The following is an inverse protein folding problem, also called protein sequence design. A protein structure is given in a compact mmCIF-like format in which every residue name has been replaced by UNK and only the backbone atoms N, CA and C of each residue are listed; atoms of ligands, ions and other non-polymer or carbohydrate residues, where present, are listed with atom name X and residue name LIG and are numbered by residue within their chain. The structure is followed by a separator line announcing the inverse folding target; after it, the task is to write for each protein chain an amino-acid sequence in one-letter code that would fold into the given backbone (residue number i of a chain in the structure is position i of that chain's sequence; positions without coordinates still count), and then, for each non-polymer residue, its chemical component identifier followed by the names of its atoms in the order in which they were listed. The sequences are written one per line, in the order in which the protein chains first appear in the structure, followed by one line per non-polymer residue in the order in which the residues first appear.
data_IF_248901723774
#
_entry.id   IF_248901723774
#
_cell.length_a   1.000
_cell.length_b   1.000
_cell.length_c   1.000
_cell.angle_alpha   90.00
_cell.angle_beta   90.00
_cell.angle_gamma   90.00
#
_symmetry.space_group_name_H-M   'P 1'
#
loop_
_entity.id
_entity.type
_entity.pdbx_description
1 polymer ?
#
# COMPACT_ATOMS: atom_id res chain seq x y z
N UNK A 1 -2.67 20.06 -6.97
CA UNK A 1 -2.52 18.25 -5.85
C UNK A 1 -2.34 18.76 -4.48
N UNK A 2 -3.06 18.40 -3.53
CA UNK A 2 -2.68 18.23 -2.51
C UNK A 2 -2.07 16.98 -1.69
N UNK A 3 -1.72 15.91 -2.70
CA UNK A 3 -1.21 14.97 -2.05
C UNK A 3 0.08 15.39 -1.95
N UNK A 4 1.16 14.77 -0.43
CA UNK A 4 2.48 15.37 -0.71
C UNK A 4 3.66 13.89 -1.57
N UNK A 5 2.80 13.12 -0.79
CA UNK A 5 3.69 11.47 -2.03
C UNK A 5 2.33 10.45 -2.04
N UNK A 6 2.49 9.54 -2.80
CA UNK A 6 2.29 8.44 -2.88
C UNK A 6 3.30 7.04 -3.07
N UNK A 7 3.07 6.14 -2.13
CA UNK A 7 4.31 5.56 -2.42
C UNK A 7 3.06 3.66 -2.20
N UNK A 8 4.00 2.37 -2.90
CA UNK A 8 3.70 1.15 -2.82
C UNK A 8 4.67 0.50 -1.90
N UNK A 9 4.39 -0.22 -0.82
CA UNK A 9 5.52 -1.12 -0.34
C UNK A 9 4.74 -2.49 -0.07
N UNK A 10 5.43 -3.30 0.02
CA UNK A 10 5.04 -4.88 -0.02
C UNK A 10 4.70 -4.96 2.27
N UNK A 11 4.07 -6.50 2.55
CA UNK A 11 4.05 -6.22 3.51
C UNK A 11 4.49 -7.88 3.90
N UNK A 12 5.33 -8.68 3.45
CA UNK A 12 5.78 -10.00 4.31
C UNK A 12 6.07 -9.07 5.36
N UNK A 13 5.88 -10.08 6.77
CA UNK A 13 6.48 -9.90 8.03
C UNK A 13 8.04 -10.59 8.20
N UNK A 14 8.37 -11.13 7.13
CA UNK A 14 10.06 -11.40 7.25
C UNK A 14 11.02 -10.14 7.04
N UNK A 15 10.37 -9.36 6.27
CA UNK A 15 10.83 -7.76 6.11
C UNK A 15 11.65 -7.30 7.45
N UNK A 16 10.46 -7.56 8.22
CA UNK A 16 10.74 -6.75 10.13
C UNK A 16 12.09 -7.39 10.20
N UNK A 17 12.94 -7.38 10.78
CA UNK A 17 14.64 -7.56 11.32
C UNK A 17 14.32 -8.21 12.66
N UNK A 18 12.87 -8.16 13.51
CA UNK A 18 12.42 -8.91 14.88
C UNK A 18 11.53 -10.30 14.16
N UNK A 19 11.22 -10.31 13.37
CA UNK A 19 10.62 -11.27 12.59
C UNK A 19 11.39 -12.33 11.52
N UNK A 20 11.81 -11.95 11.03
CA UNK A 20 13.12 -12.27 9.81
C UNK A 20 14.27 -13.20 10.57
N UNK A 21 14.46 -12.42 11.65
CA UNK A 21 16.08 -13.34 12.49
C UNK A 21 17.00 -13.15 11.12
N UNK A 22 17.24 -12.49 10.39
CA UNK A 22 18.33 -12.54 9.39
C UNK A 22 18.41 -12.93 7.92
N UNK A 23 16.65 -13.57 7.96
CA UNK A 23 16.17 -14.28 6.74
C UNK A 23 15.77 -12.98 5.84
N UNK A 24 15.35 -11.71 6.53
CA UNK A 24 15.16 -10.65 5.76
C UNK A 24 16.02 -10.48 4.67
N UNK A 25 17.54 -10.69 4.88
CA UNK A 25 18.46 -10.42 3.59
C UNK A 25 18.52 -10.95 2.42
N UNK A 26 17.58 -12.18 2.23
CA UNK A 26 17.34 -12.67 1.39
C UNK A 26 16.66 -11.80 0.34
N UNK A 27 15.63 -10.84 1.18
CA UNK A 27 15.22 -9.91 0.08
C UNK A 27 16.20 -8.73 -0.18
N UNK A 28 17.13 -8.87 -0.16
CA UNK A 28 18.38 -7.42 -0.34
C UNK A 28 17.62 -6.35 -1.25
N UNK A 29 17.08 -6.72 -2.54
CA UNK A 29 16.29 -5.82 -3.27
C UNK A 29 15.60 -4.36 -2.85
N UNK A 30 14.51 -5.52 -2.00
CA UNK A 30 13.21 -4.89 -1.24
C UNK A 30 13.72 -4.11 -0.24
N UNK A 31 14.96 -4.78 0.56
CA UNK A 31 15.39 -3.96 1.63
C UNK A 31 16.05 -2.69 0.80
N UNK A 32 16.44 -2.82 -0.37
CA UNK A 32 17.23 -1.39 -0.91
C UNK A 32 16.60 -0.47 -1.13
N UNK A 33 15.25 -1.22 -2.10
CA UNK A 33 14.10 -0.13 -1.97
C UNK A 33 13.84 0.79 -0.89
N UNK A 34 13.31 -0.24 0.26
CA UNK A 34 12.72 0.46 1.35
C UNK A 34 13.69 1.73 2.10
N UNK A 35 14.92 1.13 1.75
CA UNK A 35 15.74 2.56 2.93
C UNK A 35 15.74 3.64 1.23
N UNK A 36 15.74 3.38 0.19
CA UNK A 36 15.63 4.73 -0.66
C UNK A 36 14.46 5.28 -0.59
N UNK A 37 13.24 4.62 -0.45
CA UNK A 37 12.26 5.25 -0.20
C UNK A 37 12.34 5.94 1.16
N UNK A 38 12.82 5.22 2.71
CA UNK A 38 12.69 6.12 3.96
C UNK A 38 13.77 7.41 3.62
N UNK A 39 15.10 7.33 2.95
CA UNK A 39 15.85 8.31 2.64
C UNK A 39 14.94 9.47 1.65
N UNK A 40 14.24 9.15 0.51
CA UNK A 40 13.52 10.24 -0.01
C UNK A 40 12.56 10.36 0.56
N UNK A 41 11.88 9.86 1.55
CA UNK A 41 10.54 10.45 2.04
C UNK A 41 11.33 11.40 3.51
N UNK A 42 12.24 11.02 4.06
CA UNK A 42 13.39 12.10 4.54
C UNK A 42 13.43 13.03 4.51
N UNK A 43 14.25 13.60 3.27
CA UNK A 43 14.25 14.89 2.48
C UNK A 43 13.02 15.20 2.60
N UNK A 44 11.81 14.73 2.35
CA UNK A 44 10.67 15.46 1.60
C UNK A 44 10.14 15.86 2.97
N UNK A 45 10.28 15.42 4.16
CA UNK A 45 9.78 15.49 5.51
C UNK A 45 10.36 16.83 6.09
N UNK A 46 11.41 17.09 5.70
CA UNK A 46 12.44 17.87 6.44
C UNK A 46 11.62 19.59 5.98
N UNK A 47 10.90 19.27 4.56
CA UNK A 47 9.97 20.66 3.90
C UNK A 47 8.81 20.98 4.22
N UNK A 48 7.80 19.49 4.32
CA UNK A 48 6.45 19.17 4.82
C UNK A 48 6.25 17.43 5.26
N UNK A 49 5.46 17.60 6.47
CA UNK A 49 5.02 16.39 6.77
C UNK A 49 3.62 16.28 6.44
N UNK A 50 3.13 15.18 5.79
CA UNK A 50 1.77 15.04 5.48
C UNK A 50 1.39 14.80 6.93
N UNK A 51 -0.43 15.66 7.09
CA UNK A 51 -1.03 15.57 7.86
C UNK A 51 -1.81 14.62 8.51
N UNK A 52 -2.13 13.73 7.41
CA UNK A 52 -2.38 12.06 7.71
C UNK A 52 -2.23 11.58 6.54
N UNK A 53 -2.28 10.51 6.89
CA UNK A 53 -1.73 9.34 5.58
C UNK A 53 -3.20 8.75 5.74
N UNK A 54 -3.91 8.05 4.28
CA UNK A 54 -4.54 6.92 3.88
C UNK A 54 -3.45 5.76 3.65
N UNK A 55 -4.02 4.76 4.56
CA UNK A 55 -3.53 3.50 4.04
C UNK A 55 -4.27 2.56 3.49
N UNK A 56 -4.48 1.63 1.82
CA UNK A 56 -4.81 0.84 1.91
C UNK A 56 -4.35 -0.21 1.89
N UNK A 57 -4.88 -1.18 2.54
CA UNK A 57 -4.45 -2.79 3.15
C UNK A 57 -5.36 -3.31 2.30
N UNK A 58 -5.03 -4.65 1.80
CA UNK A 58 -5.83 -6.03 1.14
C UNK A 58 -6.52 -6.72 2.36
N UNK A 59 -5.93 -6.99 3.41
CA UNK A 59 -6.26 -7.62 4.35
C UNK A 59 -7.07 -7.24 5.42
N UNK A 60 -7.29 -6.18 5.32
CA UNK A 60 -8.55 -5.13 6.39
C UNK A 60 -9.83 -6.09 6.12
N UNK A 61 -10.94 -6.18 6.90
CA UNK A 61 -12.06 -6.61 6.83
C UNK A 61 -12.42 -6.40 5.13
N UNK A 62 -12.54 -7.56 4.44
CA UNK A 62 -13.37 -7.26 3.53
C UNK A 62 -14.75 -7.28 3.12
N UNK A 63 -14.94 -6.52 2.56
CA UNK A 63 -16.62 -6.49 1.92
C UNK A 63 -16.86 -6.80 0.60
N UNK A 64 -17.46 -7.89 0.10
CA UNK A 64 -17.62 -7.91 -1.18
C UNK A 64 -18.39 -6.74 -1.96
N UNK A 65 -18.27 -6.09 -3.06
CA UNK A 65 -18.33 -5.08 -3.54
C UNK A 65 -18.65 -3.94 -3.12
N UNK A 66 -17.40 -3.83 -1.92
CA UNK A 66 -17.36 -2.08 -1.41
C UNK A 66 -16.09 -1.88 -1.04
N UNK A 67 -15.94 -0.83 -1.15
CA UNK A 67 -14.38 -0.20 0.04
C UNK A 67 -15.15 -0.10 1.21
N UNK A 68 -14.77 -1.03 1.98
CA UNK A 68 -14.48 -0.87 3.64
C UNK A 68 -13.79 0.19 3.84
N UNK A 69 -14.30 1.17 4.53
CA UNK A 69 -13.45 2.34 5.93
C UNK A 69 -13.73 1.98 7.33
N UNK A 70 -12.42 2.14 7.76
CA UNK A 70 -12.01 1.88 9.38
C UNK A 70 -12.75 3.29 9.76
N UNK A 71 -14.07 3.48 11.02
CA UNK A 71 -14.05 4.29 11.44
C UNK A 71 -13.45 4.45 13.14
N UNK A 72 -12.76 3.41 13.31
CA UNK A 72 -12.34 3.14 14.75
C UNK A 72 -11.72 4.67 14.66
N UNK A 73 -11.58 5.36 15.97
CA UNK A 73 -10.91 6.65 16.59
C UNK A 73 -9.15 6.40 16.74
N UNK A 74 -8.93 5.18 16.57
CA UNK A 74 -7.66 4.90 16.96
C UNK A 74 -7.57 3.61 16.22
N UNK A 75 -6.08 3.12 15.92
CA UNK A 75 -5.54 2.21 15.13
C UNK A 75 -4.26 1.67 15.53
N UNK A 76 -4.30 0.24 15.95
CA UNK A 76 -2.78 -0.37 16.83
C UNK A 76 -3.35 -1.69 16.27
N UNK A 77 -1.53 -1.98 16.15
CA UNK A 77 -1.24 -3.28 15.85
C UNK A 77 0.29 -3.61 16.53
N UNK A 78 0.39 -5.26 16.20
CA UNK A 78 1.96 -5.89 16.49
C UNK A 78 2.07 -7.19 15.77
N UNK A 79 3.41 -7.40 15.78
CA UNK A 79 3.66 -8.56 14.88
C UNK A 79 3.93 -10.29 16.00
N UNK A 80 3.33 -9.93 16.97
CA UNK A 80 3.65 -11.14 17.80
C UNK A 80 3.14 -12.20 17.43
N UNK A 81 1.97 -12.42 16.69
CA UNK A 81 1.67 -13.39 15.68
C UNK A 81 2.92 -14.20 14.84
N UNK A 82 3.67 -13.21 14.74
CA UNK A 82 5.22 -14.16 14.13
C UNK A 82 6.14 -13.85 14.81
N UNK A 83 6.03 -13.71 16.10
CA UNK A 83 7.03 -13.92 17.32
C UNK A 83 7.82 -12.24 17.77
N UNK A 84 6.99 -11.58 16.91
CA UNK A 84 7.58 -10.10 17.55
C UNK A 84 7.00 -9.35 17.99
N UNK A 85 6.38 -9.13 19.12
CA UNK A 85 5.38 -8.67 19.86
C UNK A 85 6.05 -7.17 19.94
N UNK A 86 7.21 -6.63 19.77
CA UNK A 86 7.65 -5.07 19.95
C UNK A 86 7.72 -5.18 19.02
N UNK A 87 7.67 -4.92 17.72
CA UNK A 87 7.40 -4.24 15.89
C UNK A 87 5.57 -4.39 16.07
N UNK A 88 5.48 -3.24 16.34
CA UNK A 88 3.95 -2.58 16.61
C UNK A 88 3.71 -1.17 16.22
N UNK A 89 2.73 -0.76 15.90
CA UNK A 89 2.48 0.29 15.28
C UNK A 89 0.98 0.97 16.17
N UNK A 90 1.25 2.35 16.72
CA UNK A 90 -0.14 2.99 17.14
C UNK A 90 -0.28 4.37 16.20
N UNK A 91 -1.54 4.56 15.96
CA UNK A 91 -1.90 6.08 15.09
C UNK A 91 -3.25 6.48 15.92
N UNK A 92 -3.46 7.29 15.73
CA UNK A 92 -5.23 8.24 15.74
C UNK A 92 -6.04 8.16 14.04
N UNK A 93 -6.80 8.34 14.55
CA UNK A 93 -7.51 8.30 13.01
C UNK A 93 -8.05 9.65 13.01
N UNK A 94 -7.69 10.82 11.96
CA UNK A 94 -7.65 12.55 11.92
C UNK A 94 -9.32 12.01 11.47
N UNK A 95 -10.07 12.57 12.86
CA UNK A 95 -11.61 12.45 12.37
C UNK A 95 -12.10 13.33 11.50
N UNK A 96 -12.05 15.01 11.18
CA UNK A 96 -12.08 15.71 9.98
C UNK A 96 -12.03 15.27 8.50
N UNK A 97 -10.43 14.47 8.08
CA UNK A 97 -10.42 13.96 7.39
C UNK A 97 -11.26 12.71 6.79
N UNK A 98 -11.47 11.93 8.00
CA UNK A 98 -11.94 11.05 7.99
C UNK A 98 -13.73 10.91 7.07
N UNK A 99 -14.23 12.79 8.04
CA UNK A 99 -15.56 12.83 7.69
C UNK A 99 -15.74 13.44 5.88
N UNK A 100 -14.18 13.93 5.65
CA UNK A 100 -13.97 14.84 4.32
C UNK A 100 -13.93 13.41 3.45
N UNK A 101 -13.42 12.55 3.85
CA UNK A 101 -13.57 11.67 3.02
C UNK A 101 -14.59 10.47 2.67
N UNK A 102 -15.41 10.32 3.64
CA UNK A 102 -16.82 9.88 3.67
C UNK A 102 -17.82 10.55 3.00
N UNK A 103 -17.85 12.28 2.86
CA UNK A 103 -18.40 12.51 2.26
C UNK A 103 -17.93 12.63 0.94
N UNK A 104 -17.13 12.71 0.54
CA UNK A 104 -16.50 12.74 -1.13
C UNK A 104 -17.07 10.89 -1.75
N UNK A 105 -16.84 10.12 -0.73
CA UNK A 105 -16.99 8.85 -1.32
C UNK A 105 -18.74 8.57 -1.01
N UNK A 106 -19.52 9.51 -0.48
CA UNK A 106 -21.15 9.46 -0.34
C UNK A 106 -21.91 10.06 -1.91
N UNK A 107 -21.12 11.26 -2.00
CA UNK A 107 -21.08 11.95 -3.41
C UNK A 107 -20.70 10.88 -5.14
N UNK A 108 -19.86 10.21 -4.79
CA UNK A 108 -19.67 9.03 -5.81
C UNK A 108 -20.54 7.24 -5.97
N UNK A 109 -20.01 7.34 -6.91
CA UNK A 109 -20.55 5.96 -7.64
C UNK A 109 -19.77 4.80 -6.74
N UNK A 110 -18.90 5.05 -6.09
CA UNK A 110 -17.88 3.77 -5.33
C UNK A 110 -19.03 3.51 -4.15
N UNK A 111 -19.27 2.09 -4.29
CA UNK A 111 -19.90 1.57 -2.58
C UNK A 111 -18.90 1.18 -1.46
N UNK A 112 -19.57 1.86 -0.53
CA UNK A 112 -18.55 1.80 0.92
C UNK A 112 -19.17 1.05 2.21
N UNK A 113 -18.86 0.67 2.91
CA UNK A 113 -19.07 -0.05 3.64
C UNK A 113 -18.13 1.01 5.18
N UNK A 114 -18.52 0.82 5.89
CA UNK A 114 -17.86 1.45 7.69
C UNK A 114 -18.08 0.22 8.33
N UNK A 115 -16.96 0.40 9.12
CA UNK A 115 -16.55 -0.50 10.35
C UNK A 115 -15.98 -0.06 11.38
N UNK A 116 -15.93 0.12 12.67
CA UNK A 116 -15.18 0.14 13.83
C UNK A 116 -14.59 -1.02 14.29
N UNK A 117 -12.92 -0.92 13.55
CA UNK A 117 -12.10 -1.92 14.70
C UNK A 117 -11.07 -1.43 15.76
N UNK A 118 -11.71 -0.92 16.58
CA UNK A 118 -11.38 0.00 18.21
C UNK A 118 -10.56 -1.27 18.31
N UNK A 119 -10.79 -2.38 18.34
CA UNK A 119 -10.82 -3.47 19.63
C UNK A 119 -9.88 -4.65 19.08
N UNK A 120 -9.30 -4.28 17.49
CA UNK A 120 -9.15 -5.22 16.67
C UNK A 120 -7.64 -4.74 16.80
N UNK A 121 -6.82 -5.92 16.80
CA UNK A 121 -5.39 -5.70 16.18
C UNK A 121 -5.36 -5.43 14.67
N UNK A 122 -4.93 -4.79 14.52
CA UNK A 122 -4.75 -4.61 12.58
C UNK A 122 -3.78 -6.05 12.27
N UNK A 123 -4.01 -6.05 10.78
CA UNK A 123 -3.42 -7.27 10.22
C UNK A 123 -2.07 -6.96 9.74
N UNK A 124 -1.36 -7.50 9.72
CA UNK A 124 0.73 -7.86 9.23
C UNK A 124 0.33 -6.78 8.05
N UNK A 125 -0.24 -7.10 6.90
CA UNK A 125 -0.69 -5.96 5.95
C UNK A 125 -1.12 -4.62 5.67
N UNK A 126 -1.17 -4.18 7.60
CA UNK A 126 -1.05 -3.13 7.66
C UNK A 126 0.18 -2.35 8.49
N UNK A 127 0.18 -3.29 9.07
CA UNK A 127 1.49 -3.58 10.74
C UNK A 127 2.79 -3.01 9.52
N UNK A 128 2.98 -3.63 9.12
CA UNK A 128 4.66 -4.29 8.18
C UNK A 128 5.06 -2.97 7.59
N UNK A 129 4.16 -2.95 6.92
CA UNK A 129 4.02 -1.06 6.08
C UNK A 129 4.14 -0.09 6.73
N UNK A 130 3.60 0.31 7.50
CA UNK A 130 3.33 1.30 8.47
C UNK A 130 5.01 1.12 9.45
N UNK A 131 5.01 -0.42 10.54
CA UNK A 131 5.78 -0.12 11.13
C UNK A 131 7.27 0.37 10.41
N UNK A 132 8.04 -0.12 8.99
CA UNK A 132 8.69 0.46 8.32
C UNK A 132 9.19 1.78 7.67
N UNK A 133 8.00 1.99 7.75
CA UNK A 133 7.44 3.44 7.31
C UNK A 133 7.48 4.20 8.29
N UNK A 134 7.62 4.25 9.61
CA UNK A 134 7.64 4.99 10.55
C UNK A 134 9.01 5.41 10.77
N UNK A 135 10.00 4.86 10.31
CA UNK A 135 11.57 5.25 10.33
C UNK A 135 11.81 6.39 9.29
N UNK A 136 10.70 6.57 7.95
CA UNK A 136 11.18 8.15 7.53
C UNK A 136 10.15 8.81 8.55
N UNK A 137 9.86 8.95 9.85
CA UNK A 137 9.44 9.79 10.24
C UNK A 137 10.01 10.54 11.64
N UNK A 138 9.94 11.51 12.00
CA UNK A 138 10.96 12.06 12.95
C UNK A 138 10.02 11.64 14.20
N UNK A 139 11.34 11.16 14.88
CA UNK A 139 11.06 10.03 16.17
C UNK A 139 10.43 8.90 16.23
N UNK A 140 10.15 8.39 14.76
CA UNK A 140 9.64 7.34 14.45
C UNK A 140 8.36 7.25 14.70
N UNK A 141 7.60 8.94 14.97
CA UNK A 141 5.79 8.88 15.08
C UNK A 141 5.24 8.91 13.87
N UNK A 142 4.40 7.84 13.57
CA UNK A 142 3.79 8.15 12.08
C UNK A 142 2.58 9.46 12.44
N UNK A 143 1.95 10.39 11.09
CA UNK A 143 1.08 10.94 11.53
C UNK A 143 -0.13 10.28 11.64
N UNK A 144 -1.06 10.82 11.79
CA UNK A 144 -2.42 10.29 11.74
C UNK A 144 -3.12 8.93 10.63
N UNK A 145 -3.74 8.44 11.00
CA UNK A 145 -3.68 7.07 9.86
C UNK A 145 -5.36 6.79 9.73
N UNK A 146 -5.63 6.92 8.08
CA UNK A 146 -6.99 6.03 7.56
C UNK A 146 -6.84 4.96 7.23
N UNK A 147 -7.45 4.07 7.49
CA UNK A 147 -7.15 2.53 6.99
C UNK A 147 -8.30 2.19 6.26
N UNK A 148 -8.08 1.60 4.52
CA UNK A 148 -9.03 1.12 4.21
C UNK A 148 -8.98 0.41 3.01
N UNK A 149 -9.87 -0.79 2.87
CA UNK A 149 -9.46 -1.74 1.90
C UNK A 149 -10.44 -1.38 0.63
N UNK A 150 -9.75 -1.86 0.07
CA UNK A 150 -10.27 -1.29 -1.82
C UNK A 150 -10.34 -2.86 -2.13
N UNK A 151 -10.22 -4.28 -1.41
CA UNK A 151 -10.15 -5.83 -2.50
C UNK A 151 -11.65 -5.89 -2.61
N UNK A 152 -12.73 -5.06 -2.33
CA UNK A 152 -13.99 -5.95 -2.52
C UNK A 152 -14.43 -4.99 -3.98
N UNK A 153 -13.87 -4.09 -4.47
CA UNK A 153 -13.70 -3.72 -5.93
C UNK A 153 -13.55 -4.39 -6.85
N UNK A 154 -14.16 -4.28 -7.87
CA UNK A 154 -13.33 -4.56 -8.98
C UNK A 154 -12.19 -3.38 -9.46
N UNK A 155 -11.69 -3.84 -10.39
CA UNK A 155 -10.29 -3.60 -10.93
C UNK A 155 -10.55 -2.18 -11.28
N UNK A 156 -11.70 -2.04 -12.09
CA UNK A 156 -11.72 -0.41 -12.93
C UNK A 156 -12.31 0.67 -11.89
N UNK A 157 -13.21 -0.27 -10.50
CA UNK A 157 -13.78 0.76 -9.33
C UNK A 157 -12.50 1.17 -8.75
N UNK A 158 -11.75 0.20 -8.21
CA UNK A 158 -10.74 0.61 -7.71
C UNK A 158 -9.56 1.64 -8.57
N UNK A 159 -9.40 1.63 -9.81
CA UNK A 159 -8.82 2.40 -10.41
C UNK A 159 -9.51 3.96 -10.44
N UNK A 160 -10.88 3.81 -10.76
CA UNK A 160 -11.51 5.16 -10.46
C UNK A 160 -11.90 5.52 -8.81
N UNK A 161 -11.79 4.57 -7.87
CA UNK A 161 -11.42 5.56 -6.82
C UNK A 161 -10.11 6.12 -6.81
N UNK A 162 -8.78 5.53 -7.19
CA UNK A 162 -7.96 6.23 -7.15
C UNK A 162 -7.98 7.58 -7.66
N UNK A 163 -8.64 7.68 -8.84
CA UNK A 163 -8.95 9.04 -9.60
C UNK A 163 -9.89 9.99 -8.88
N UNK A 164 -10.22 9.81 -8.43
CA UNK A 164 -11.26 10.71 -7.48
C UNK A 164 -10.74 10.82 -6.62
N UNK A 165 -9.74 10.41 -5.93
CA UNK A 165 -9.02 11.11 -4.50
C UNK A 165 -7.94 11.57 -5.09
N UNK A 166 -7.18 11.19 -6.54
CA UNK A 166 -6.49 12.13 -6.61
C UNK A 166 -6.56 13.39 -7.39
N UNK A 167 -7.80 13.56 -7.52
CA UNK A 167 -8.45 15.18 -8.13
C UNK A 167 -9.08 15.80 -7.10
N UNK A 168 -9.32 15.68 -5.55
CA UNK A 168 -10.30 16.12 -4.93
C UNK A 168 -9.32 16.73 -4.06
N UNK A 169 -10.12 18.37 -3.88
CA UNK A 169 -8.91 19.49 -2.98
C UNK A 169 -8.89 18.92 -1.88
N UNK A 170 -8.34 18.28 -1.14
CA UNK A 170 -8.40 17.80 0.29
C UNK A 170 -7.81 19.40 1.22
N UNK A 171 -8.68 19.80 2.39
CA UNK A 171 -8.08 21.44 3.60
C UNK A 171 -7.01 20.61 3.80
N UNK A 172 -6.18 19.54 3.56
CA UNK A 172 -5.13 19.54 4.67
C UNK A 172 -4.42 18.63 3.30
N UNK A 173 -3.10 18.11 3.68
CA UNK A 173 -1.49 17.77 2.77
C UNK A 173 -1.32 16.32 3.32
N UNK A 174 -2.57 15.04 2.64
CA UNK A 174 -2.53 14.35 3.03
C UNK A 174 -1.05 13.53 2.14
N UNK A 175 -0.78 12.36 2.58
CA UNK A 175 -0.06 11.44 1.97
C UNK A 175 -0.82 9.48 2.02
N UNK A 176 -0.04 9.23 0.68
CA UNK A 176 -1.14 7.92 0.53
C UNK A 176 0.02 6.50 0.43
N UNK A 177 -0.52 5.64 0.95
CA UNK A 177 0.27 4.51 0.94
C UNK A 177 -0.81 3.10 0.64
N UNK A 178 -0.04 2.63 -0.79
CA UNK A 178 -0.56 1.51 -1.15
C UNK A 178 0.00 0.07 -0.69
N UNK A 179 -0.28 -0.67 0.30
CA UNK A 179 0.28 -1.75 0.72
C UNK A 179 -0.56 -3.12 0.00
N UNK A 180 0.77 -3.90 -0.69
CA UNK A 180 0.50 -5.03 -1.50
C UNK A 180 2.15 -6.29 -2.01
N UNK A 181 1.89 -7.27 -1.91
CA UNK A 181 2.49 -8.05 -2.64
C UNK A 181 1.80 -8.40 -3.93
N UNK A 182 2.57 -8.43 -4.34
CA UNK A 182 2.44 -8.90 -5.99
C UNK A 182 1.82 -10.26 -5.89
N UNK A 183 2.15 -11.07 -7.10
CA UNK A 183 2.16 -12.70 -7.46
C UNK A 183 2.70 -13.35 -6.15
N UNK A 184 2.20 -14.49 -5.65
CA UNK A 184 2.66 -15.52 -4.80
C UNK A 184 2.95 -17.29 -5.38
N UNK A 185 2.81 -16.75 -6.93
CA UNK A 185 3.33 -18.11 -7.80
C UNK A 185 4.88 -17.88 -7.91
N UNK A 186 5.69 -17.26 -7.87
CA UNK A 186 6.85 -17.06 -8.50
C UNK A 186 7.87 -18.16 -8.75
N UNK A 187 8.04 -19.05 -7.41
CA UNK A 187 8.81 -19.81 -7.47
C UNK A 187 8.38 -21.76 -6.89
N UNK A 188 9.34 -22.63 -7.59
CA UNK A 188 8.09 -23.71 -7.18
C UNK A 188 8.36 -24.40 -5.45
N UNK A 189 9.64 -24.22 -4.46
CA UNK A 189 9.85 -24.32 -3.77
C UNK A 189 9.36 -23.40 -2.77
N UNK A 190 8.70 -22.16 -3.26
CA UNK A 190 7.50 -21.03 -2.30
C UNK A 190 6.68 -21.91 -1.52
N UNK A 191 5.76 -20.66 -0.97
CA UNK A 191 5.02 -21.25 -0.29
C UNK A 191 3.29 -21.74 -1.04
N UNK A 192 3.47 -20.98 -2.09
CA UNK A 192 2.37 -21.46 -3.32
C UNK A 192 2.53 -22.14 -4.48
N UNK A 193 3.95 -22.63 -4.47
CA UNK A 193 4.57 -23.04 -5.45
C UNK A 193 4.80 -22.25 -7.02
N UNK A 194 5.12 -22.85 -8.22
CA UNK A 194 4.91 -21.59 -9.38
C UNK A 194 3.82 -21.63 -10.10
N UNK A 195 3.96 -20.90 -10.68
CA UNK A 195 2.20 -20.66 -11.91
C UNK A 195 3.42 -19.70 -12.75
N UNK A 196 2.77 -20.04 -14.14
CA UNK A 196 3.34 -18.77 -14.83
C UNK A 196 2.35 -17.56 -15.18
N UNK A 197 1.61 -17.25 -14.75
CA UNK A 197 0.77 -16.52 -14.54
C UNK A 197 1.30 -15.22 -13.37
N UNK A 198 1.85 -15.99 -12.51
CA UNK A 198 2.52 -15.30 -11.29
C UNK A 198 3.94 -14.21 -12.37
N UNK A 199 4.60 -14.57 -13.00
CA UNK A 199 5.82 -13.28 -13.71
C UNK A 199 5.28 -12.57 -14.65
N UNK A 200 3.77 -13.14 -15.21
CA UNK A 200 3.39 -12.26 -16.53
C UNK A 200 2.20 -11.34 -15.49
N UNK A 201 1.81 -11.32 -14.05
CA UNK A 201 0.93 -10.00 -13.20
C UNK A 201 2.21 -9.34 -13.13
N UNK A 202 3.46 -9.73 -12.70
CA UNK A 202 4.03 -8.77 -11.84
C UNK A 202 4.68 -7.64 -12.71
N UNK A 203 4.88 -8.43 -14.27
CA UNK A 203 5.80 -7.55 -15.16
C UNK A 203 4.43 -6.55 -15.89
N UNK A 204 3.59 -6.90 -15.73
CA UNK A 204 2.02 -6.07 -15.38
C UNK A 204 2.12 -4.98 -14.74
N UNK A 205 2.04 -4.92 -13.62
CA UNK A 205 2.28 -4.13 -12.58
C UNK A 205 3.88 -2.95 -12.81
N UNK A 206 4.53 -3.78 -12.78
CA UNK A 206 5.86 -2.85 -12.91
C UNK A 206 5.90 -2.06 -14.38
N UNK A 207 5.54 -2.41 -15.20
CA UNK A 207 5.19 -2.04 -16.63
C UNK A 207 4.21 -0.45 -16.19
N UNK A 208 2.82 -1.08 -15.64
CA UNK A 208 2.37 -0.04 -15.45
C UNK A 208 2.11 0.95 -14.12
N UNK A 209 3.10 0.49 -13.38
CA UNK A 209 3.62 1.85 -12.19
C UNK A 209 4.86 2.71 -13.08
N UNK A 210 5.33 2.35 -13.89
CA UNK A 210 6.62 3.02 -14.49
C UNK A 210 6.21 3.73 -15.86
N UNK A 211 4.91 3.77 -16.57
CA UNK A 211 4.34 4.40 -17.24
C UNK A 211 3.31 5.10 -16.92
N UNK A 212 2.80 4.87 -15.13
CA UNK A 212 1.44 5.11 -15.16
C UNK A 212 0.25 5.27 -15.37
N UNK A 213 0.31 3.74 -16.54
CA UNK A 213 -0.91 3.58 -17.30
C UNK A 213 -1.03 2.46 -16.53
N UNK A 214 -3.02 2.38 -16.75
CA UNK A 214 -3.09 1.11 -15.88
C UNK A 214 -3.65 -0.06 -17.35
N UNK A 215 -3.76 0.24 -18.31
CA UNK A 215 -3.95 -0.85 -19.21
C UNK A 215 -2.78 -1.94 -19.07
N UNK A 216 -1.57 -2.06 -19.07
CA UNK A 216 -1.05 -3.43 -18.56
C UNK A 216 -1.71 -4.72 -17.54
N UNK A 217 -2.52 -3.78 -16.26
CA UNK A 217 -3.06 -4.25 -15.63
C UNK A 217 -4.55 -4.92 -15.83
N UNK A 218 -5.57 -3.86 -16.90
CA UNK A 218 -6.91 -3.97 -16.85
C UNK A 218 -6.85 -5.03 -18.03
N UNK A 219 -5.59 -5.33 -18.84
CA UNK A 219 -5.68 -6.31 -20.07
C UNK A 219 -5.91 -7.80 -19.69
N UNK A 220 -5.13 -7.80 -17.94
CA UNK A 220 -4.91 -9.43 -17.59
C UNK A 220 -6.45 -9.88 -17.59
N UNK A 221 -6.51 -10.81 -18.10
CA UNK A 221 -7.80 -12.36 -17.86
C UNK A 221 -7.97 -12.18 -16.17
N UNK A 222 -9.36 -12.37 -15.97
CA UNK A 222 -9.40 -13.13 -14.52
C UNK A 222 -8.94 -14.12 -14.45
N UNK A 223 -8.68 -15.16 -14.99
CA UNK A 223 -7.82 -16.47 -15.12
C UNK A 223 -6.39 -16.29 -14.68
N UNK A 224 -5.84 -15.13 -15.50
CA UNK A 224 -4.80 -14.66 -14.76
C UNK A 224 -4.23 -14.15 -13.49
N UNK A 225 -5.25 -13.77 -13.18
CA UNK A 225 -5.40 -12.57 -12.14
C UNK A 225 -5.27 -14.10 -10.95
N UNK A 226 -6.44 -14.59 -11.21
CA UNK A 226 -6.59 -15.96 -9.98
C UNK A 226 -5.08 -17.20 -9.80
N UNK A 227 -4.59 -16.76 -11.45
CA UNK A 227 -3.71 -18.15 -10.93
C UNK A 227 -2.34 -17.35 -10.77
N UNK A 228 -1.91 -15.99 -10.88
CA UNK A 228 -1.18 -15.80 -9.69
C UNK A 228 -0.87 -15.23 -8.77
N UNK A 229 -2.00 -15.69 -8.08
CA UNK A 229 -2.62 -15.94 -6.35
C UNK A 229 -2.53 -14.18 -6.08
N UNK A 230 -2.43 -12.93 -6.40
CA UNK A 230 -1.90 -11.90 -5.97
C UNK A 230 -2.90 -11.35 -4.80
N UNK A 231 -2.57 -10.47 -3.93
CA UNK A 231 -3.44 -9.06 -2.86
C UNK A 231 -3.07 -8.13 -3.34
N UNK A 232 -2.18 -7.38 -4.01
CA UNK A 232 -1.98 -6.13 -3.91
C UNK A 232 -2.78 -5.22 -5.26
N UNK A 233 -3.54 -6.36 -6.51
CA UNK A 233 -4.06 -5.57 -7.50
C UNK A 233 -5.44 -4.22 -7.51
N UNK A 234 -5.90 -4.29 -6.32
CA UNK A 234 -6.89 -2.88 -5.98
C UNK A 234 -6.21 -1.85 -4.90
N UNK A 235 -5.53 -2.18 -4.51
CA UNK A 235 -4.52 -0.90 -4.17
C UNK A 235 -3.58 -0.26 -5.05
N UNK A 236 -3.13 -0.96 -6.12
CA UNK A 236 -2.04 -0.86 -7.29
C UNK A 236 -2.89 0.31 -7.90
N UNK A 237 -3.95 -0.61 -8.39
CA UNK A 237 -4.64 0.48 -9.19
C UNK A 237 -5.44 1.72 -8.67
N UNK A 238 -5.68 1.55 -7.66
CA UNK A 238 -5.93 3.00 -6.83
C UNK A 238 -4.59 3.81 -6.54
N UNK A 239 -3.35 3.71 -6.41
CA UNK A 239 -2.82 4.49 -6.30
C UNK A 239 -2.27 4.99 -7.98
N UNK A 240 -2.22 3.94 -8.81
CA UNK A 240 -2.17 4.45 -10.35
C UNK A 240 -3.10 5.67 -10.66
N UNK A 241 -4.23 5.52 -9.95
CA UNK A 241 -5.54 5.96 -10.47
C UNK A 241 -5.22 7.36 -9.78
N UNK A 242 -4.80 7.42 -8.44
CA UNK A 242 -4.19 8.77 -7.38
C UNK A 242 -3.12 9.99 -8.21
N UNK A 243 -2.11 9.21 -8.85
CA UNK A 243 -1.24 9.45 -9.35
C UNK A 243 -1.17 10.37 -10.68
N UNK A 244 -2.20 9.65 -11.20
CA UNK A 244 -2.06 9.55 -12.69
C UNK A 244 -0.96 9.97 -13.75
N UNK A 245 0.12 9.59 -13.01
CA UNK A 245 1.34 10.06 -13.98
C UNK A 245 2.56 8.76 -13.66
N UNK A 246 3.69 8.14 -14.45
CA UNK A 246 4.01 7.74 -13.84
C UNK A 246 4.68 7.39 -11.95
N UNK A 247 5.01 6.36 -11.55
CA UNK A 247 5.69 6.23 -10.17
C UNK A 247 7.11 5.50 -10.79
N UNK A 248 8.33 6.13 -9.70
CA UNK A 248 9.56 5.56 -9.59
C UNK A 248 9.54 4.04 -9.17
N UNK A 249 9.46 3.15 -10.08
CA UNK A 249 9.96 1.74 -9.17
C UNK A 249 10.94 1.76 -8.54
N UNK A 250 11.41 1.29 -7.08
CA UNK A 250 12.54 1.47 -6.43
C UNK A 250 13.42 0.26 -6.17
N UNK A 251 12.47 -0.95 -6.23
CA UNK A 251 12.78 -2.81 -6.20
C UNK A 251 11.41 -3.44 -6.23
N UNK A 252 11.90 -4.15 -7.65
CA UNK A 252 11.25 -5.54 -7.75
C UNK A 252 12.09 -6.96 -7.09
N UNK A 253 11.60 -7.51 -7.03
CA UNK A 253 12.40 -9.37 -6.39
C UNK A 253 11.32 -9.96 -6.21
N UNK A 254 11.34 -11.63 -5.93
CA UNK A 254 10.69 -12.39 -5.66
C UNK A 254 11.32 -13.29 -4.86
N UNK A 255 12.23 -13.15 -4.14
CA UNK A 255 13.22 -14.40 -3.31
C UNK A 255 12.03 -15.04 -2.54
N UNK A 256 10.97 -15.23 -1.72
CA UNK A 256 10.48 -16.01 -1.39
C UNK A 256 9.19 -17.21 -2.58
N UNK A 257 9.31 -16.51 -3.47
CA UNK A 257 8.03 -17.40 -4.42
C UNK A 257 6.85 -15.57 -4.64
N UNK A 258 6.91 -15.20 -3.79
CA UNK A 258 6.08 -13.69 -3.70
C UNK A 258 6.63 -12.82 -4.36
N UNK A 259 5.94 -11.86 -5.22
CA UNK A 259 6.33 -10.83 -5.61
C UNK A 259 6.68 -9.16 -4.57
N UNK A 260 7.26 -8.57 -4.57
CA UNK A 260 7.69 -7.89 -4.31
C UNK A 260 8.09 -6.48 -4.40
N UNK A 261 7.13 -5.06 -4.27
CA UNK A 261 7.76 -3.75 -5.52
C UNK A 261 7.46 -2.81 -4.17
N UNK A 262 8.27 -2.13 -4.44
CA UNK A 262 8.27 -1.08 -3.60
C UNK A 262 8.55 0.18 -4.83
N UNK A 263 7.58 1.16 -4.64
CA UNK A 263 7.69 2.11 -5.39
C UNK A 263 7.27 3.80 -4.98
N UNK A 264 7.67 4.78 -5.39
CA UNK A 264 7.36 6.05 -4.87
C UNK A 264 6.43 7.19 -5.92
N UNK A 265 6.03 7.84 -5.82
CA UNK A 265 5.31 8.89 -6.94
C UNK A 265 5.46 10.14 -5.60
N UNK A 266 5.78 11.46 -6.40
CA UNK A 266 5.98 12.87 -5.66
C UNK A 266 5.46 13.94 -6.73
N UNK A 267 4.50 14.91 -6.22
CA UNK A 267 4.35 15.86 -7.35
C UNK A 267 5.15 16.60 -7.23
N UNK A 268 5.78 16.49 -8.65
CA UNK A 268 6.62 17.59 -9.42
C UNK A 268 8.05 18.34 -8.55
N UNK A 269 9.08 17.37 -8.44
CA UNK A 269 10.70 17.53 -8.48
C UNK A 269 11.21 17.02 -9.06
N UNK A 270 11.58 16.66 -10.34
CA UNK A 270 12.53 15.68 -10.53
C UNK A 270 13.46 15.51 -9.56
N UNK A 271 13.54 14.25 -8.88
CA UNK A 271 15.00 13.77 -8.08
C UNK A 271 16.09 14.08 -8.75
N UNK A 272 16.71 14.64 -9.04
CA UNK A 272 18.12 15.53 -9.24
C UNK A 272 18.72 13.45 -8.39
N UNK A 273 18.99 12.95 -9.89
CA UNK A 273 20.07 12.08 -9.66
C UNK A 273 21.20 11.99 -9.67
#
# INVERSE_FOLDING_TARGET
MTWLWAALMPHPPVLVPEVGHGREKEAALTLQGLEHLQVALKALHEHSLPDWLLLFSPHSPHTPGALFVNTAPRLHGNLARFGAPNAQIASTVPQEALSELTALLQASAIPVAHGSQENTTQDHAAIVPLYLLSQAFPGGKLPPVILANPSGLTPEQALALGKMLGKSAWRSHPAFLASGDLSHRLKEDGPYGFNPAGPIFDKAVVAALETGSPGPLLELSPAILEKAGECGLRTILSLIGLCDKPLQVLSYEGPFGVGYCTALWTPEQPLNT
#
